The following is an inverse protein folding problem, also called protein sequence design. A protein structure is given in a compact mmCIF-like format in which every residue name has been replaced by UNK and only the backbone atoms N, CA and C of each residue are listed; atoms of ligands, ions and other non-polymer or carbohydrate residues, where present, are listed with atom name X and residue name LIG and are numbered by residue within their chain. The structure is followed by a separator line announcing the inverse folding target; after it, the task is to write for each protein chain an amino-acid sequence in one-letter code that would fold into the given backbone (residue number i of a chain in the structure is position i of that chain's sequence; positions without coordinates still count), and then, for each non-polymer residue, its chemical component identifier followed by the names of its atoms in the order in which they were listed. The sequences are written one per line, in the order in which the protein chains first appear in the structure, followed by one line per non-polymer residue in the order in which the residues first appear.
data_IF_857991065503
#
_entry.id   IF_857991065503
#
_cell.length_a   1.000
_cell.length_b   1.000
_cell.length_c   1.000
_cell.angle_alpha   90.00
_cell.angle_beta   90.00
_cell.angle_gamma   90.00
#
_symmetry.space_group_name_H-M   'P 1'
#
loop_
_entity.id
_entity.type
_entity.pdbx_description
1 polymer ?
#
# COMPACT_ATOMS: atom_id res chain seq x y z
N UNK A 1 -7.19 19.71 9.34
CA UNK A 1 -6.75 19.10 8.85
C UNK A 1 -5.74 17.80 8.77
N UNK A 2 -7.04 16.85 7.87
CA UNK A 2 -5.70 15.25 7.69
C UNK A 2 -4.59 15.83 7.13
N UNK A 3 -3.26 15.09 7.25
CA UNK A 3 -2.02 15.28 6.85
C UNK A 3 -2.02 14.24 5.92
N UNK A 4 -1.07 14.68 4.40
CA UNK A 4 -0.65 13.36 3.89
C UNK A 4 -0.42 12.18 3.94
N UNK A 5 0.41 12.10 5.33
CA UNK A 5 0.29 11.38 5.71
C UNK A 5 -0.62 10.14 7.12
N UNK A 6 -1.71 11.26 7.07
CA UNK A 6 -2.99 10.11 7.71
C UNK A 6 -4.22 10.15 6.22
N UNK A 7 -3.59 10.24 5.14
CA UNK A 7 -4.70 9.79 3.99
C UNK A 7 -3.55 8.62 3.47
N UNK A 8 -2.63 8.55 3.83
CA UNK A 8 -1.73 7.29 3.58
C UNK A 8 -2.37 5.93 4.07
N UNK A 9 -2.76 6.19 5.06
CA UNK A 9 -3.49 5.06 6.27
C UNK A 9 -4.48 4.52 6.13
N UNK A 10 -5.32 5.18 4.79
CA UNK A 10 -6.77 4.79 4.61
C UNK A 10 -6.58 5.17 2.72
N UNK A 11 -6.13 4.09 2.46
CA UNK A 11 -6.19 4.27 0.50
C UNK A 11 -7.33 3.43 0.06
N UNK A 12 -8.14 2.78 0.79
CA UNK A 12 -9.58 2.15 0.35
C UNK A 12 -10.00 2.58 -1.01
N UNK A 13 -10.15 1.71 -2.04
CA UNK A 13 -10.77 2.07 -3.28
C UNK A 13 -10.12 3.35 -3.97
N UNK A 14 -8.93 3.61 -4.00
CA UNK A 14 -7.88 5.14 -4.56
C UNK A 14 -7.21 3.98 -5.92
N UNK A 15 -7.13 4.62 -6.84
CA UNK A 15 -6.49 3.94 -7.95
C UNK A 15 -5.09 4.69 -7.78
N UNK A 16 -4.19 4.20 -7.88
CA UNK A 16 -3.07 4.69 -7.66
C UNK A 16 -2.21 5.67 -8.84
N UNK A 17 -2.46 4.72 -10.45
CA UNK A 17 -2.43 5.22 -11.56
C UNK A 17 -2.69 6.41 -11.81
N UNK A 18 -3.95 7.07 -11.34
CA UNK A 18 -4.53 8.51 -11.45
C UNK A 18 -4.23 9.05 -10.26
N UNK A 19 -3.85 9.17 -8.92
CA UNK A 19 -3.52 9.71 -8.00
C UNK A 19 -1.80 9.78 -7.81
N UNK A 20 -1.81 11.41 -7.48
CA UNK A 20 -0.79 11.92 -7.26
C UNK A 20 0.41 11.30 -6.26
N UNK A 21 -0.25 10.28 -5.74
CA UNK A 21 0.51 9.71 -4.58
C UNK A 21 1.25 9.17 -4.83
N UNK A 22 1.62 8.61 -6.05
CA UNK A 22 2.56 8.00 -6.88
C UNK A 22 3.98 8.77 -6.95
N UNK A 23 3.71 10.41 -7.38
CA UNK A 23 4.92 11.60 -7.17
C UNK A 23 5.20 11.50 -5.82
N UNK A 24 4.64 10.89 -4.66
CA UNK A 24 5.29 11.45 -3.26
C UNK A 24 5.87 10.03 -3.01
N UNK A 25 5.57 9.03 -3.60
CA UNK A 25 6.43 7.42 -3.42
C UNK A 25 7.55 7.91 -4.14
N UNK A 26 8.05 8.64 -4.78
CA UNK A 26 9.10 9.03 -5.64
C UNK A 26 10.50 9.31 -4.77
N UNK A 27 10.44 9.67 -3.65
CA UNK A 27 11.20 10.64 -2.98
C UNK A 27 11.34 10.04 -1.55
N UNK A 28 9.89 9.52 -0.51
CA UNK A 28 10.51 8.82 1.00
C UNK A 28 9.98 7.22 0.70
N UNK A 29 10.78 6.69 1.79
CA UNK A 29 10.42 5.51 1.89
C UNK A 29 8.56 5.27 2.79
N UNK A 30 8.29 5.44 1.85
CA UNK A 30 6.50 4.98 1.74
C UNK A 30 6.56 4.80 3.29
N UNK A 31 5.69 4.83 4.55
CA UNK A 31 5.28 4.29 5.83
C UNK A 31 3.93 4.55 5.48
N UNK A 32 3.80 2.54 5.26
CA UNK A 32 2.29 1.70 5.38
C UNK A 32 2.15 1.37 6.22
N UNK A 33 2.76 1.38 7.45
CA UNK A 33 2.35 0.55 8.27
C UNK A 33 0.97 0.48 9.08
N UNK A 34 0.48 -0.73 8.68
CA UNK A 34 -0.84 -0.47 9.33
C UNK A 34 -2.06 -0.09 8.41
N UNK A 35 -1.40 0.56 7.21
CA UNK A 35 -2.72 1.01 6.40
C UNK A 35 -3.95 0.06 6.16
N UNK A 36 -4.53 0.47 5.96
CA UNK A 36 -6.39 -0.03 5.33
C UNK A 36 -6.22 0.29 3.66
N UNK A 37 -6.03 -0.48 2.77
CA UNK A 37 -5.20 -0.91 1.46
C UNK A 37 -6.13 -2.11 1.06
N UNK A 38 -7.36 -1.85 1.53
CA UNK A 38 -8.83 -3.09 1.09
C UNK A 38 -9.22 -2.53 -0.07
N UNK A 39 -9.27 -3.52 -1.45
CA UNK A 39 -9.82 -3.27 -2.63
C UNK A 39 -8.92 -1.78 -2.84
N UNK A 40 -7.98 -1.57 -2.55
CA UNK A 40 -7.07 -0.89 -3.64
C UNK A 40 -6.36 -1.02 -5.01
N UNK A 41 -6.49 0.01 -5.74
CA UNK A 41 -5.91 -0.61 -7.07
C UNK A 41 -4.59 -0.01 -6.99
N UNK A 42 -3.34 -0.98 -6.72
CA UNK A 42 -2.18 -0.85 -6.46
C UNK A 42 -0.85 -1.37 -7.87
N UNK A 43 -1.93 -1.69 -9.08
CA UNK A 43 -1.66 -2.14 -10.42
C UNK A 43 -0.28 -0.62 -10.69
N UNK A 44 1.08 -2.22 -11.25
CA UNK A 44 2.27 -1.25 -11.60
C UNK A 44 2.61 -0.06 -10.75
N UNK A 45 2.13 -0.20 -9.18
CA UNK A 45 2.89 0.80 -8.41
C UNK A 45 4.72 0.07 -7.96
N UNK A 46 5.10 1.04 -7.86
CA UNK A 46 6.47 0.76 -7.18
C UNK A 46 6.30 0.66 -5.31
N UNK A 47 6.49 0.11 -5.07
CA UNK A 47 6.32 0.00 -3.31
C UNK A 47 7.55 -0.26 -2.85
N UNK A 48 8.93 -0.10 -3.88
CA UNK A 48 10.38 -0.66 -2.91
C UNK A 48 10.61 0.38 -1.82
N UNK A 49 11.12 -0.20 -0.71
CA UNK A 49 11.31 0.61 0.32
C UNK A 49 10.12 1.16 1.26
N UNK A 50 9.19 0.87 0.88
CA UNK A 50 7.48 0.84 2.00
C UNK A 50 7.80 0.13 2.83
N UNK A 51 7.38 0.68 4.09
CA UNK A 51 7.02 -0.14 5.28
C UNK A 51 5.68 -1.03 5.25
N UNK A 52 5.47 -2.53 4.83
CA UNK A 52 3.96 -2.56 4.72
C UNK A 52 3.52 -3.19 5.95
N UNK A 53 4.61 -3.28 6.82
CA UNK A 53 4.38 -3.91 8.37
C UNK A 53 3.35 -3.58 9.18
N UNK A 54 1.84 -5.27 8.70
CA UNK A 54 0.71 -4.89 9.36
C UNK A 54 -0.32 -3.99 8.07
N UNK A 55 -0.23 -4.38 7.28
CA UNK A 55 -0.78 -3.44 5.76
C UNK A 55 -1.91 -4.51 5.56
N UNK A 56 -3.16 -4.29 5.27
CA UNK A 56 -4.35 -4.56 4.99
C UNK A 56 -4.68 -4.54 3.58
N UNK A 57 -3.85 -6.10 2.34
CA UNK A 57 -3.51 -6.13 0.97
C UNK A 57 -5.03 -6.51 0.61
N UNK A 58 -6.23 -6.87 1.69
CA UNK A 58 -6.88 -7.90 1.10
C UNK A 58 -8.24 -7.23 -0.07
N UNK A 59 -8.31 -8.30 -1.24
CA UNK A 59 -9.03 -7.58 -2.27
C UNK A 59 -8.10 -6.19 -3.15
N UNK A 60 -6.85 -6.50 -2.72
CA UNK A 60 -6.34 -5.31 -3.65
C UNK A 60 -6.00 -6.04 -5.02
N UNK A 61 -5.33 -4.76 -5.42
CA UNK A 61 -5.03 -5.52 -7.24
C UNK A 61 -3.60 -4.72 -7.36
N UNK A 62 -2.70 -6.45 -7.13
CA UNK A 62 -1.50 -6.50 -6.82
C UNK A 62 -0.81 -6.40 -7.85
N UNK A 63 -1.18 -6.73 -9.47
CA UNK A 63 -0.74 -6.78 -10.54
C UNK A 63 0.52 -5.56 -10.84
N UNK A 64 1.31 -6.72 -10.86
CA UNK A 64 2.97 -5.89 -11.39
C UNK A 64 3.46 -4.95 -10.59
N UNK A 65 2.99 -5.06 -9.30
CA UNK A 65 3.69 -4.72 -8.06
C UNK A 65 5.20 -4.78 -8.16
N UNK A 66 6.16 -3.96 -7.89
CA UNK A 66 7.18 -4.18 -7.44
C UNK A 66 7.75 -4.08 -5.66
N UNK A 67 8.15 -5.40 -5.15
CA UNK A 67 8.23 -5.14 -3.76
C UNK A 67 9.48 -6.24 -3.71
N UNK A 68 10.24 -5.97 -2.25
CA UNK A 68 11.23 -6.62 -1.84
C UNK A 68 10.93 -8.18 -1.27
N UNK A 69 11.70 -8.79 -1.00
CA UNK A 69 11.67 -10.03 -0.09
C UNK A 69 11.60 -9.44 1.03
N UNK A 70 11.87 -8.62 1.62
CA UNK A 70 11.93 -8.45 3.29
C UNK A 70 10.90 -7.30 3.08
N UNK A 71 9.97 -7.25 2.59
CA UNK A 71 8.62 -6.32 2.44
C UNK A 71 7.37 -7.31 2.05
N UNK A 72 7.24 -8.56 1.63
CA UNK A 72 7.08 -9.86 1.51
C UNK A 72 6.64 -10.67 3.21
N UNK A 73 7.70 -10.99 3.45
CA UNK A 73 7.95 -10.68 4.91
C UNK A 73 6.94 -9.72 6.26
N UNK A 74 7.09 -8.30 5.58
CA UNK A 74 6.07 -8.03 6.46
C UNK A 74 4.75 -7.88 6.43
N UNK A 75 3.68 -8.23 5.55
CA UNK A 75 2.57 -8.67 5.01
C UNK A 75 2.21 -9.56 5.89
N UNK A 76 0.71 -9.18 6.54
CA UNK A 76 0.17 -9.78 7.93
C UNK A 76 -0.98 -10.67 6.73
N UNK A 77 -0.53 -12.24 7.14
CA UNK A 77 -1.38 -13.11 6.78
C UNK A 77 -3.27 -12.79 6.97
N UNK A 78 -3.85 -12.56 6.17
CA UNK A 78 -5.64 -12.31 6.88
C UNK A 78 -6.47 -13.18 6.97
N UNK A 79 -6.86 -13.78 8.19
CA UNK A 79 -7.46 -15.46 7.83
C UNK A 79 -8.91 -14.77 7.69
N UNK A 80 -9.38 -15.45 6.31
CA UNK A 80 -10.69 -15.66 6.02
C UNK A 80 -11.24 -16.58 7.30
N UNK A 81 -11.79 -15.64 8.02
CA UNK A 81 -12.77 -16.36 8.84
C UNK A 81 -13.71 -16.26 7.91
N UNK A 82 -14.54 -17.57 7.09
CA UNK A 82 -15.54 -17.98 6.51
C UNK A 82 -17.16 -17.65 7.12
#
# INVERSE_FOLDING_TARGET
MKTLKDMMKDLTGIDVEQDKISDYLEYEALDLQGAYLYRADLHWADLQGANLQGANLRWANLKGIEITKQQLDQLTVIEENE
#
